data_IF_354551283420
#
_entry.id   IF_354551283420
#
_cell.length_a   1.000
_cell.length_b   1.000
_cell.length_c   1.000
_cell.angle_alpha   90.00
_cell.angle_beta   90.00
_cell.angle_gamma   90.00
#
_symmetry.space_group_name_H-M   'P 1'
#
loop_
_entity.id
_entity.type
_entity.pdbx_description
1 polymer ?
#
# COMPACT_ATOMS: atom_id res chain seq x y z
N UNK A 1 -23.38 6.45 -2.99
CA UNK A 1 -22.61 6.10 -2.44
C UNK A 1 -22.31 6.46 -1.35
N UNK A 2 -21.97 6.21 0.09
CA UNK A 2 -22.06 6.09 1.52
C UNK A 2 -20.21 6.93 1.51
N UNK A 3 -20.51 8.09 2.17
CA UNK A 3 -18.98 9.00 2.51
C UNK A 3 -18.33 7.49 3.58
N UNK A 4 -17.11 7.94 2.74
CA UNK A 4 -15.98 6.89 3.32
C UNK A 4 -15.07 7.31 4.91
N UNK A 5 -15.63 6.49 5.86
CA UNK A 5 -15.06 6.90 7.50
C UNK A 5 -13.49 7.62 6.93
N UNK A 6 -12.98 7.04 6.67
CA UNK A 6 -10.97 7.40 6.38
C UNK A 6 -11.17 7.76 4.97
N UNK A 7 -11.51 8.75 4.57
CA UNK A 7 -11.77 9.10 2.93
C UNK A 7 -10.31 9.21 2.61
N UNK A 8 -9.32 10.06 3.18
CA UNK A 8 -7.80 10.52 3.23
C UNK A 8 -6.99 9.09 3.33
N UNK A 9 -7.07 8.76 4.20
CA UNK A 9 -6.25 7.45 4.71
C UNK A 9 -6.23 6.29 3.41
N UNK A 10 -7.74 5.94 3.14
CA UNK A 10 -8.29 5.13 2.07
C UNK A 10 -7.41 5.79 0.58
N UNK A 11 -7.59 6.84 0.66
CA UNK A 11 -6.95 7.62 -0.89
C UNK A 11 -5.43 7.08 -0.59
N UNK A 12 -5.11 7.18 0.33
CA UNK A 12 -3.14 7.11 0.75
C UNK A 12 -2.64 5.33 -0.09
N UNK A 13 -3.35 5.20 1.03
CA UNK A 13 -3.23 3.76 0.84
C UNK A 13 -3.74 3.20 -0.66
N UNK A 14 -4.50 3.32 -1.27
CA UNK A 14 -4.53 3.09 -2.43
C UNK A 14 -3.86 3.55 -3.29
N UNK A 15 -3.47 4.85 -3.45
CA UNK A 15 -2.35 5.55 -4.10
C UNK A 15 -1.19 4.71 -4.22
N UNK A 16 -0.29 4.34 -2.87
CA UNK A 16 0.83 3.43 -2.62
C UNK A 16 0.68 2.14 -3.09
N UNK A 17 -0.51 1.93 -3.60
CA UNK A 17 -0.54 0.20 -4.08
C UNK A 17 -0.65 0.31 -5.51
N UNK A 18 -1.03 1.63 -5.98
CA UNK A 18 -1.35 2.00 -7.71
C UNK A 18 0.50 2.21 -8.09
N UNK A 19 0.79 2.84 -6.84
CA UNK A 19 2.70 3.32 -7.27
C UNK A 19 3.14 1.81 -7.44
N UNK A 20 2.78 0.98 -6.27
CA UNK A 20 3.71 -0.69 -6.19
C UNK A 20 3.39 -1.05 -7.62
N UNK A 21 1.89 -1.04 -8.14
CA UNK A 21 1.84 -2.14 -8.87
C UNK A 21 2.29 -1.15 -10.36
N UNK A 22 2.71 -0.21 -10.76
CA UNK A 22 3.05 0.39 -11.52
C UNK A 22 4.67 0.53 -11.24
N UNK A 23 5.38 0.17 -10.74
CA UNK A 23 6.90 0.03 -10.63
C UNK A 23 7.09 -1.54 -10.72
N UNK A 24 6.32 -2.83 -10.04
CA UNK A 24 6.33 -3.67 -10.44
C UNK A 24 5.70 -4.48 -11.35
N UNK A 25 4.91 -3.98 -11.82
CA UNK A 25 3.63 -4.82 -12.63
C UNK A 25 2.95 -6.01 -12.27
N UNK A 26 2.75 -7.01 -13.27
CA UNK A 26 1.94 -8.23 -12.89
C UNK A 26 2.74 -9.10 -12.74
N UNK A 27 2.15 -10.59 -11.97
CA UNK A 27 3.34 -11.72 -12.03
C UNK A 27 4.58 -12.17 -11.26
N UNK A 28 4.48 -11.53 -9.80
CA UNK A 28 5.53 -11.27 -8.57
C UNK A 28 4.72 -12.14 -7.98
N UNK A 29 5.58 -12.92 -6.93
CA UNK A 29 5.05 -13.47 -5.59
C UNK A 29 4.45 -12.29 -4.80
N UNK A 30 3.27 -12.73 -3.96
CA UNK A 30 2.51 -11.98 -2.58
C UNK A 30 3.62 -11.18 -1.78
N UNK A 31 5.22 -12.02 -1.46
CA UNK A 31 5.84 -11.60 -0.58
C UNK A 31 6.18 -10.28 -0.79
N UNK A 32 6.70 -10.25 -2.45
CA UNK A 32 7.03 -8.94 -3.70
C UNK A 32 6.35 -7.86 -2.77
N UNK A 33 5.29 -7.95 -3.48
CA UNK A 33 4.29 -6.82 -3.24
C UNK A 33 4.45 -6.75 -1.71
N UNK A 34 4.37 -7.60 -0.73
CA UNK A 34 4.38 -7.23 1.00
C UNK A 34 5.59 -6.36 1.28
N UNK A 35 6.74 -7.09 0.98
CA UNK A 35 8.47 -6.04 0.49
C UNK A 35 8.07 -4.83 0.42
N UNK A 36 7.57 -4.19 -1.31
CA UNK A 36 7.18 -3.30 -1.41
C UNK A 36 5.97 -2.45 -0.58
N UNK A 37 4.84 -2.59 0.06
CA UNK A 37 4.25 -2.52 0.73
C UNK A 37 5.09 -1.29 2.22
N UNK A 38 5.81 -2.87 2.71
CA UNK A 38 6.75 -2.10 3.86
C UNK A 38 7.40 -1.01 3.44
N UNK A 39 8.23 -0.68 2.61
CA UNK A 39 9.51 -0.03 1.49
C UNK A 39 7.88 1.72 1.52
N UNK A 40 7.31 1.36 0.80
CA UNK A 40 6.16 2.84 0.77
C UNK A 40 5.59 3.21 2.05
N UNK A 41 5.07 2.33 2.79
CA UNK A 41 4.29 2.60 4.00
C UNK A 41 5.40 3.73 4.73
N UNK A 42 6.48 2.80 4.88
CA UNK A 42 8.12 3.28 5.54
C UNK A 42 7.83 4.70 5.35
N UNK A 43 8.21 5.42 3.62
CA UNK A 43 8.75 6.27 3.29
C UNK A 43 7.58 7.06 3.55
N UNK A 44 6.16 6.84 3.07
CA UNK A 44 5.07 7.76 3.84
C UNK A 44 4.92 7.90 5.42
N UNK A 45 5.73 7.20 6.03
CA UNK A 45 5.97 7.69 8.18
C UNK A 45 4.52 7.08 8.38
N UNK A 46 4.08 5.76 7.70
CA UNK A 46 2.36 5.41 8.16
C UNK A 46 2.66 4.16 9.15
N UNK A 47 2.38 4.36 10.55
CA UNK A 47 2.37 3.01 11.45
C UNK A 47 2.05 2.13 10.99
N UNK A 48 2.73 1.00 10.73
CA UNK A 48 2.10 -0.29 10.57
C UNK A 48 2.85 -1.27 11.19
N UNK A 49 2.73 -2.64 10.85
CA UNK A 49 3.31 -3.82 11.48
C UNK A 49 2.62 -4.84 11.05
N UNK A 50 4.00 -5.55 10.76
CA UNK A 50 4.07 -6.55 9.65
C UNK A 50 3.09 -7.92 10.20
N UNK A 51 2.67 -8.70 9.32
CA UNK A 51 1.98 -9.60 9.82
C UNK A 51 3.54 -10.96 10.51
N UNK A 52 2.77 -11.82 11.33
CA UNK A 52 3.82 -12.84 12.15
C UNK A 52 3.60 -14.03 11.42
#
# INVERSE_FOLDING_TARGET
MSELLYKEEVFQLVGLCMEIHRELGKGHDEVIYKDALVVELSRAGIPFSREK
#
